data_IF_550479396866
#
_entry.id   IF_550479396866
#
_cell.length_a   1.000
_cell.length_b   1.000
_cell.length_c   1.000
_cell.angle_alpha   90.00
_cell.angle_beta   90.00
_cell.angle_gamma   90.00
#
_symmetry.space_group_name_H-M   'P 1'
#
loop_
_entity.id
_entity.type
_entity.pdbx_description
1 polymer ?
#
# COMPACT_ATOMS: atom_id res chain seq x y z
N UNK A 1 -37.28 46.22 17.58
CA UNK A 1 -38.21 45.20 18.09
C UNK A 1 -38.31 43.71 17.90
N UNK A 2 -37.22 43.13 18.51
CA UNK A 2 -37.15 42.94 20.15
C UNK A 2 -37.27 41.94 20.41
N UNK A 3 -37.07 40.87 20.67
CA UNK A 3 -37.19 39.59 21.87
C UNK A 3 -38.41 38.49 21.36
N UNK A 4 -38.27 37.27 21.92
CA UNK A 4 -37.00 36.71 22.93
C UNK A 4 -37.80 35.50 22.59
N UNK A 5 -36.78 34.28 22.88
CA UNK A 5 -35.93 33.35 24.00
C UNK A 5 -36.82 32.68 24.61
N UNK A 6 -36.95 31.44 24.43
CA UNK A 6 -36.86 30.04 25.61
C UNK A 6 -36.68 28.78 25.01
N UNK A 7 -35.53 28.49 25.28
CA UNK A 7 -35.07 27.01 25.81
C UNK A 7 -35.80 26.33 26.54
N UNK A 8 -34.99 24.90 26.29
CA UNK A 8 -35.21 23.96 27.65
C UNK A 8 -33.52 23.44 27.92
N UNK A 9 -32.80 23.90 28.37
CA UNK A 9 -31.77 23.34 29.12
C UNK A 9 -31.81 22.25 30.64
N UNK A 10 -31.47 21.32 30.81
CA UNK A 10 -30.48 21.38 31.46
C UNK A 10 -29.74 19.78 31.32
N UNK A 11 -28.19 19.61 31.67
CA UNK A 11 -27.81 19.64 33.09
C UNK A 11 -26.85 19.60 32.91
N UNK A 12 -25.57 20.73 32.90
CA UNK A 12 -24.36 20.86 33.78
C UNK A 12 -23.18 19.85 34.42
N UNK A 13 -22.10 19.29 34.32
CA UNK A 13 -21.07 19.44 35.44
C UNK A 13 -19.91 19.51 35.06
N UNK A 14 -19.94 20.83 35.55
CA UNK A 14 -18.21 21.46 35.38
C UNK A 14 -17.74 20.47 36.47
N UNK A 15 -16.31 19.99 36.64
CA UNK A 15 -15.30 20.24 37.42
C UNK A 15 -13.87 20.08 36.84
N UNK A 16 -14.02 21.64 37.20
CA UNK A 16 -12.16 22.36 37.05
C UNK A 16 -11.99 22.38 38.54
N UNK A 17 -11.15 21.95 38.85
CA UNK A 17 -9.66 22.27 40.07
C UNK A 17 -8.66 21.09 40.73
N UNK A 18 -7.54 21.23 40.87
CA UNK A 18 -6.47 20.13 40.82
C UNK A 18 -4.92 20.15 41.10
N UNK A 19 -4.66 21.45 41.25
CA UNK A 19 -3.15 22.09 41.61
C UNK A 19 -3.30 21.72 42.58
N UNK A 20 -2.31 20.74 43.19
CA UNK A 20 -1.71 20.75 44.51
C UNK A 20 -0.15 20.85 44.19
N UNK A 21 0.14 21.88 44.55
CA UNK A 21 1.46 22.17 45.30
C UNK A 21 1.72 20.79 46.83
N UNK A 22 2.52 20.72 46.98
CA UNK A 22 2.95 19.71 48.10
C UNK A 22 4.03 20.25 48.64
N UNK A 23 3.51 21.07 49.75
CA UNK A 23 4.44 21.82 50.57
C UNK A 23 3.50 21.37 52.32
N UNK A 24 3.71 20.78 53.11
CA UNK A 24 4.07 21.19 54.52
C UNK A 24 2.99 20.89 55.49
N UNK A 25 3.20 19.62 55.89
CA UNK A 25 3.25 19.53 57.67
C UNK A 25 1.92 18.86 58.31
N UNK A 26 2.04 17.42 58.16
CA UNK A 26 1.04 16.94 60.03
C UNK A 26 2.21 15.84 60.29
N UNK A 27 2.45 16.69 61.77
CA UNK A 27 2.83 16.03 63.33
C UNK A 27 1.99 14.87 63.81
N UNK A 28 2.68 13.64 63.65
CA UNK A 28 2.18 12.29 64.38
C UNK A 28 3.00 11.87 64.61
N UNK A 29 3.18 11.56 65.84
CA UNK A 29 4.12 10.90 66.38
C UNK A 29 4.51 9.26 66.88
N UNK A 30 5.32 8.86 66.75
CA UNK A 30 5.91 7.46 66.98
C UNK A 30 6.75 6.54 66.15
N UNK A 31 8.06 6.67 66.50
CA UNK A 31 8.90 6.16 65.34
C UNK A 31 9.55 5.03 65.06
N UNK A 32 9.46 4.82 63.51
CA UNK A 32 10.70 4.00 63.56
C UNK A 32 11.56 5.09 62.17
N UNK A 33 12.98 4.74 62.64
CA UNK A 33 14.20 5.47 61.89
C UNK A 33 14.09 5.51 60.46
N UNK A 34 13.44 6.71 60.37
CA UNK A 34 13.72 7.06 58.82
C UNK A 34 14.44 7.95 58.36
N UNK A 35 15.89 8.09 58.51
CA UNK A 35 17.06 9.02 58.83
C UNK A 35 17.05 9.22 57.13
N UNK A 36 17.04 10.87 56.75
CA UNK A 36 17.81 11.38 55.80
C UNK A 36 16.93 11.64 54.40
N UNK A 37 16.11 12.90 54.40
CA UNK A 37 15.76 13.75 53.94
C UNK A 37 17.07 13.97 52.65
N UNK A 38 16.52 13.51 51.36
CA UNK A 38 17.30 13.65 50.18
C UNK A 38 17.56 15.13 49.57
N UNK A 39 17.29 16.13 50.29
CA UNK A 39 17.49 17.14 49.57
C UNK A 39 19.10 17.18 48.82
N UNK A 40 19.22 16.60 47.75
CA UNK A 40 20.43 17.01 46.83
C UNK A 40 20.32 16.46 45.68
N UNK A 41 19.95 17.59 44.80
CA UNK A 41 20.91 16.94 43.31
C UNK A 41 19.95 16.60 41.73
N UNK A 42 18.67 17.44 41.63
CA UNK A 42 18.13 16.96 40.34
C UNK A 42 18.29 16.69 39.35
N UNK A 43 20.07 16.91 38.99
CA UNK A 43 20.37 16.18 37.73
C UNK A 43 21.87 15.43 37.91
N UNK A 44 22.24 14.34 38.73
CA UNK A 44 22.14 13.57 38.59
C UNK A 44 22.67 12.54 37.40
N UNK A 45 23.15 11.81 36.79
CA UNK A 45 23.05 11.12 35.67
C UNK A 45 22.04 9.79 35.75
N UNK A 46 22.00 9.00 36.96
CA UNK A 46 21.19 8.23 37.45
C UNK A 46 19.62 8.77 37.56
N UNK A 47 19.62 10.17 38.54
CA UNK A 47 17.76 10.22 37.89
C UNK A 47 17.47 10.72 36.22
N UNK A 48 18.30 11.31 35.59
CA UNK A 48 17.88 11.56 34.16
C UNK A 48 17.57 10.43 33.58
N UNK A 49 18.49 8.78 34.07
CA UNK A 49 18.39 7.66 32.73
C UNK A 49 16.76 7.45 33.60
N UNK A 50 16.91 7.19 35.05
CA UNK A 50 15.22 6.76 35.52
C UNK A 50 14.29 7.34 34.89
N UNK A 51 14.30 8.60 34.56
CA UNK A 51 13.59 9.21 34.28
C UNK A 51 12.76 8.92 33.09
N UNK A 52 13.74 9.17 32.10
CA UNK A 52 14.01 8.63 30.48
C UNK A 52 13.29 7.08 30.62
N UNK A 53 13.78 6.12 31.06
CA UNK A 53 13.34 4.93 31.27
C UNK A 53 11.79 4.90 31.43
N UNK A 54 11.30 5.44 32.73
CA UNK A 54 9.85 5.84 32.45
C UNK A 54 9.25 6.12 31.92
N UNK A 55 9.29 6.98 31.13
CA UNK A 55 8.99 7.85 29.81
C UNK A 55 8.87 7.14 28.69
N UNK A 56 9.80 6.03 28.57
CA UNK A 56 10.06 5.57 27.46
C UNK A 56 8.95 4.21 27.95
N UNK A 57 8.39 3.16 28.78
CA UNK A 57 8.02 2.28 29.54
C UNK A 57 6.46 2.80 29.26
N UNK A 58 6.00 4.53 29.27
CA UNK A 58 4.81 4.84 28.86
C UNK A 58 4.90 5.10 27.43
N UNK A 59 5.91 5.00 26.36
CA UNK A 59 5.48 5.74 25.23
C UNK A 59 5.87 6.78 24.82
N UNK A 60 6.42 7.78 26.03
CA UNK A 60 6.61 9.21 25.48
C UNK A 60 8.01 9.03 25.29
N UNK A 61 8.14 9.09 23.81
CA UNK A 61 10.03 8.79 23.34
C UNK A 61 9.94 10.17 23.14
N UNK A 62 9.77 11.05 22.55
CA UNK A 62 9.83 12.82 22.59
C UNK A 62 10.55 13.29 23.86
N UNK A 63 9.58 12.85 24.97
CA UNK A 63 9.74 13.37 26.14
C UNK A 63 11.16 13.13 26.90
N UNK A 64 11.22 11.09 26.55
CA UNK A 64 12.59 10.81 27.14
C UNK A 64 13.93 11.29 26.78
N UNK A 65 13.77 11.58 25.30
CA UNK A 65 14.94 12.42 24.63
C UNK A 65 15.19 14.16 25.03
N UNK A 66 14.03 14.60 25.61
CA UNK A 66 14.42 16.00 25.85
C UNK A 66 14.86 15.48 27.33
N UNK A 67 14.29 14.53 28.41
CA UNK A 67 14.92 14.35 29.34
C UNK A 67 16.29 14.13 29.16
N UNK A 68 16.88 13.31 28.63
CA UNK A 68 17.83 12.97 28.41
C UNK A 68 18.95 14.02 28.17
N UNK A 69 18.52 14.90 27.25
CA UNK A 69 19.36 16.41 26.31
C UNK A 69 19.09 17.16 27.57
N UNK A 70 18.58 17.43 28.77
CA UNK A 70 19.06 17.92 29.71
C UNK A 70 20.12 17.46 30.98
N UNK A 71 20.14 16.49 31.00
CA UNK A 71 21.77 15.74 31.66
C UNK A 71 22.31 16.87 31.85
N UNK A 72 23.30 16.86 33.48
CA UNK A 72 24.52 18.18 33.28
C UNK A 72 25.99 17.08 32.65
N UNK A 73 25.80 16.21 32.63
CA UNK A 73 26.99 14.80 32.49
C UNK A 73 26.73 14.86 31.18
N UNK A 74 26.85 14.49 29.98
CA UNK A 74 26.58 13.62 28.92
C UNK A 74 27.88 12.18 29.07
N UNK A 75 27.32 11.41 29.77
CA UNK A 75 27.60 10.13 29.81
C UNK A 75 27.69 9.56 28.51
N UNK A 76 28.36 8.09 28.33
CA UNK A 76 28.95 6.96 27.13
C UNK A 76 27.42 6.57 27.62
N UNK A 77 26.34 6.17 28.94
CA UNK A 77 25.14 5.58 28.90
C UNK A 77 23.57 6.47 28.48
N UNK A 78 24.09 7.92 28.45
CA UNK A 78 23.16 8.69 27.75
C UNK A 78 23.41 8.90 26.67
N UNK A 79 24.48 8.70 25.80
CA UNK A 79 24.55 8.94 24.51
C UNK A 79 24.09 7.97 24.12
N UNK A 80 24.71 6.73 24.44
CA UNK A 80 23.82 5.86 23.32
C UNK A 80 22.78 5.61 23.73
N UNK A 81 21.76 5.42 24.78
CA UNK A 81 20.39 5.43 24.83
C UNK A 81 19.77 6.53 23.87
N UNK A 82 19.95 8.17 23.76
CA UNK A 82 19.64 8.78 23.43
C UNK A 82 19.82 8.52 22.11
N UNK A 83 20.96 8.23 21.65
CA UNK A 83 21.08 7.68 19.94
C UNK A 83 20.20 6.50 19.39
N UNK A 84 19.54 5.71 20.32
CA UNK A 84 19.27 4.69 20.05
C UNK A 84 17.06 4.87 20.15
N UNK A 85 17.12 6.20 20.44
CA UNK A 85 16.07 6.32 20.76
C UNK A 85 16.14 7.60 19.50
N UNK A 86 17.12 7.78 18.85
CA UNK A 86 16.89 8.51 17.88
C UNK A 86 16.46 7.78 16.62
N UNK A 87 17.12 6.51 16.21
CA UNK A 87 17.17 5.57 15.73
C UNK A 87 15.52 5.02 15.59
N UNK A 88 14.85 5.03 16.88
CA UNK A 88 13.39 4.49 17.19
C UNK A 88 12.40 5.80 16.44
N UNK A 89 12.88 6.52 16.57
CA UNK A 89 11.81 7.67 16.28
C UNK A 89 11.99 7.78 14.50
N UNK A 90 12.70 7.81 14.16
CA UNK A 90 13.09 7.94 12.51
C UNK A 90 11.98 6.38 12.29
N UNK A 91 12.62 4.98 12.58
CA UNK A 91 11.70 4.23 12.26
C UNK A 91 10.07 4.39 12.41
N UNK A 92 9.87 4.96 13.18
CA UNK A 92 8.31 5.08 14.00
C UNK A 92 7.57 6.25 12.84
N UNK A 93 8.45 7.19 12.63
CA UNK A 93 7.57 8.32 11.88
C UNK A 93 7.75 7.88 10.41
N UNK A 94 8.78 7.33 9.93
CA UNK A 94 8.48 6.57 8.50
C UNK A 94 7.41 4.97 8.17
N UNK A 95 6.95 4.64 9.72
CA UNK A 95 5.89 3.74 9.46
C UNK A 95 4.98 4.31 9.76
N UNK A 96 4.93 5.85 10.60
CA UNK A 96 3.38 6.39 10.89
C UNK A 96 2.70 6.96 8.96
N UNK A 97 4.37 7.38 8.47
CA UNK A 97 4.27 7.47 7.17
C UNK A 97 3.96 6.55 5.82
N UNK A 98 3.50 5.15 6.39
CA UNK A 98 3.53 3.89 5.30
C UNK A 98 4.47 4.09 4.21
N UNK A 99 5.55 4.74 4.61
CA UNK A 99 6.77 4.89 4.01
C UNK A 99 7.52 3.18 3.99
N UNK A 100 6.96 1.88 3.56
CA UNK A 100 7.80 0.87 4.33
C UNK A 100 9.08 1.00 3.52
N UNK A 101 9.50 1.03 2.70
CA UNK A 101 10.67 1.04 1.81
C UNK A 101 11.96 1.72 2.68
N UNK A 102 11.51 2.87 2.95
CA UNK A 102 12.55 3.84 3.71
C UNK A 102 12.70 3.23 5.52
N UNK A 103 11.08 2.74 6.01
CA UNK A 103 11.07 2.66 7.37
C UNK A 103 12.31 1.04 7.22
N UNK A 104 12.27 0.51 6.25
CA UNK A 104 13.53 -0.83 6.54
C UNK A 104 14.72 -0.50 6.84
N UNK A 105 15.29 0.26 6.14
CA UNK A 105 16.41 1.00 6.37
C UNK A 105 16.84 1.08 7.84
N UNK A 106 15.46 2.24 8.33
CA UNK A 106 15.41 2.44 9.77
C UNK A 106 15.21 1.13 10.82
N UNK A 107 14.50 0.13 10.32
CA UNK A 107 13.93 -0.82 11.02
C UNK A 107 15.67 -1.45 11.21
N UNK A 108 15.96 -1.95 10.09
CA UNK A 108 17.27 -2.99 10.43
C UNK A 108 18.72 -2.40 11.06
N UNK A 109 17.97 -0.72 11.22
CA UNK A 109 19.72 0.05 11.90
C UNK A 109 19.38 -0.28 13.31
N UNK A 110 17.67 -0.17 13.99
CA UNK A 110 17.22 -0.28 15.25
C UNK A 110 16.72 -1.59 15.71
N UNK A 111 17.14 -2.50 14.63
CA UNK A 111 17.03 -3.89 15.47
C UNK A 111 18.70 -4.31 15.44
N UNK A 112 19.94 -3.84 14.97
CA UNK A 112 20.98 -3.75 15.01
C UNK A 112 21.48 -3.10 16.16
N UNK A 113 20.63 -2.42 16.61
CA UNK A 113 21.43 -1.35 17.67
C UNK A 113 21.45 -2.21 19.00
N UNK A 114 22.74 -2.66 19.43
CA UNK A 114 23.19 -3.10 21.01
C UNK A 114 23.61 -2.07 21.46
N UNK A 115 23.81 -0.85 21.32
CA UNK A 115 24.22 0.74 21.86
C UNK A 115 23.84 0.57 23.56
N UNK A 116 22.97 -0.06 23.77
CA UNK A 116 22.17 0.03 25.23
C UNK A 116 21.77 -1.01 25.71
N UNK A 117 21.96 -1.53 26.70
CA UNK A 117 21.45 -2.38 27.39
C UNK A 117 19.89 -2.12 28.13
N UNK A 118 19.55 -1.00 28.08
CA UNK A 118 18.23 -0.53 28.82
C UNK A 118 16.97 -1.23 28.53
N UNK A 119 16.18 -2.09 29.19
CA UNK A 119 15.46 -3.10 29.08
C UNK A 119 14.17 -2.19 28.70
N UNK A 120 13.82 -1.05 29.20
CA UNK A 120 12.55 -0.09 28.75
C UNK A 120 12.81 -0.12 27.13
N UNK A 121 14.04 0.73 26.80
CA UNK A 121 14.39 0.67 25.42
C UNK A 121 13.98 -0.47 24.61
N UNK A 122 14.69 -1.54 25.01
CA UNK A 122 14.99 -2.92 24.17
C UNK A 122 12.98 -3.58 23.66
N UNK A 123 12.42 -3.31 25.00
CA UNK A 123 11.03 -3.74 25.27
C UNK A 123 9.87 -2.79 24.25
N UNK A 124 10.23 -1.59 24.23
CA UNK A 124 9.73 -0.20 23.19
C UNK A 124 9.69 -0.95 21.78
N UNK A 125 11.12 -0.90 21.28
CA UNK A 125 11.80 -1.71 20.19
C UNK A 125 11.29 -2.71 19.83
N UNK A 126 11.32 -3.71 20.77
CA UNK A 126 10.30 -4.97 20.10
C UNK A 126 9.25 -5.02 19.67
N UNK A 127 8.53 -3.55 20.48
CA UNK A 127 7.05 -3.41 20.22
C UNK A 127 6.77 -2.60 18.55
N UNK A 128 7.86 -1.42 18.39
CA UNK A 128 8.05 -0.93 17.19
C UNK A 128 7.91 -2.18 15.82
N UNK A 129 9.08 -3.01 15.85
CA UNK A 129 9.39 -4.38 15.37
C UNK A 129 7.94 -5.09 14.99
N UNK A 130 7.25 -5.34 16.06
CA UNK A 130 6.33 -6.28 15.74
C UNK A 130 5.09 -5.14 15.14
N UNK A 131 4.87 -4.43 15.19
CA UNK A 131 4.17 -3.33 14.77
C UNK A 131 4.60 -3.07 12.83
N UNK A 132 5.55 -2.82 12.71
CA UNK A 132 6.18 -2.68 11.64
C UNK A 132 5.58 -4.08 10.53
N UNK A 133 6.42 -5.47 11.58
CA UNK A 133 5.47 -6.08 11.02
C UNK A 133 4.28 -6.59 10.28
N UNK A 134 3.21 -6.44 11.29
CA UNK A 134 1.99 -6.07 11.03
C UNK A 134 1.55 -5.43 9.92
N UNK A 135 2.01 -3.97 10.10
CA UNK A 135 1.61 -2.87 8.64
C UNK A 135 2.58 -3.41 7.21
N UNK A 136 3.26 -4.12 7.55
CA UNK A 136 4.30 -4.48 6.16
C UNK A 136 2.98 -5.79 5.52
N UNK A 137 2.68 -6.73 6.42
CA UNK A 137 1.81 -7.34 6.14
C UNK A 137 0.43 -7.21 5.49
N UNK A 138 -0.20 -6.38 6.52
CA UNK A 138 -1.59 -5.46 5.70
C UNK A 138 -1.30 -4.56 4.53
N UNK A 139 -0.40 -3.68 4.76
CA UNK A 139 0.20 -3.32 2.95
C UNK A 139 -0.13 -4.26 1.82
N UNK A 140 0.78 -5.71 2.23
CA UNK A 140 1.10 -6.60 1.37
C UNK A 140 -0.70 -7.05 0.61
N UNK A 141 -1.21 -7.43 1.67
CA UNK A 141 -2.70 -7.62 1.42
C UNK A 141 -3.61 -6.58 0.75
N UNK A 142 -3.34 -5.36 1.11
CA UNK A 142 -4.02 -4.40 0.80
C UNK A 142 -3.66 -4.31 -1.14
N UNK A 143 -2.07 -4.20 -0.96
CA UNK A 143 -1.87 -4.74 -2.69
C UNK A 143 -2.19 -5.11 -3.55
N UNK A 144 -1.91 -6.34 -2.95
CA UNK A 144 -2.41 -7.37 -3.24
C UNK A 144 -4.05 -7.46 -3.95
N UNK A 145 -5.04 -6.86 -3.21
CA UNK A 145 -6.38 -6.63 -3.58
C UNK A 145 -6.26 -5.68 -4.74
N UNK A 146 -5.64 -4.80 -4.29
CA UNK A 146 -5.72 -3.52 -5.23
C UNK A 146 -4.99 -4.30 -6.92
N UNK A 147 -4.02 -5.00 -6.92
CA UNK A 147 -3.43 -5.62 -8.13
C UNK A 147 -4.29 -6.91 -8.56
N UNK A 148 -4.91 -7.94 -7.77
CA UNK A 148 -6.22 -8.52 -8.57
C UNK A 148 -7.43 -7.99 -9.06
N UNK A 149 -7.91 -6.55 -8.06
CA UNK A 149 -8.83 -6.11 -8.70
C UNK A 149 -8.51 -5.56 -9.98
N UNK A 150 -7.14 -5.09 -10.19
CA UNK A 150 -7.34 -4.60 -11.74
C UNK A 150 -6.63 -5.39 -13.30
N UNK A 151 -6.87 -7.13 -12.59
CA UNK A 151 -7.07 -8.02 -13.02
C UNK A 151 -8.19 -8.72 -13.46
N UNK A 152 -9.42 -7.63 -12.63
CA UNK A 152 -11.06 -8.88 -12.09
C UNK A 152 -10.83 -10.08 -11.76
N UNK A 153 -9.82 -10.23 -11.32
CA UNK A 153 -10.02 -11.68 -9.96
C UNK A 153 -10.71 -11.05 -8.47
N UNK A 154 -11.88 -10.71 -9.14
CA UNK A 154 -12.64 -10.52 -8.07
C UNK A 154 -12.81 -11.82 -6.47
N UNK A 155 -12.15 -12.97 -7.00
CA UNK A 155 -12.30 -13.69 -5.85
C UNK A 155 -10.87 -13.73 -4.94
N UNK A 156 -9.52 -13.65 -5.82
CA UNK A 156 -8.79 -13.27 -4.88
C UNK A 156 -8.45 -11.96 -4.32
N UNK A 157 -8.96 -10.90 -5.02
CA UNK A 157 -9.14 -9.32 -4.64
C UNK A 157 -10.15 -9.78 -2.99
N UNK A 158 -11.04 -10.18 -2.82
CA UNK A 158 -12.16 -10.69 -1.60
C UNK A 158 -11.23 -10.92 -0.82
N UNK A 159 -10.55 -12.02 -0.53
CA UNK A 159 -9.90 -13.18 -0.10
C UNK A 159 -9.03 -12.40 0.49
N UNK A 160 -8.04 -11.47 0.01
CA UNK A 160 -7.05 -10.18 0.37
C UNK A 160 -7.56 -9.58 0.92
N UNK A 161 -8.60 -8.75 0.78
CA UNK A 161 -9.26 -7.89 1.51
C UNK A 161 -9.53 -8.36 2.83
N UNK A 162 -10.36 -9.62 2.74
CA UNK A 162 -10.63 -10.51 3.80
C UNK A 162 -9.72 -10.54 4.73
N UNK A 163 -8.71 -11.04 4.77
CA UNK A 163 -7.58 -11.35 5.58
C UNK A 163 -6.49 -10.18 5.77
N UNK A 164 -7.03 -8.89 5.33
CA UNK A 164 -6.55 -7.08 5.35
C UNK A 164 -7.64 -6.67 6.79
N UNK A 165 -8.70 -7.16 6.39
CA UNK A 165 -10.10 -6.96 7.88
C UNK A 165 -9.47 -8.00 8.29
N UNK A 166 -9.01 -9.26 8.63
CA UNK A 166 -8.58 -9.94 10.07
C UNK A 166 -7.72 -9.28 10.58
N UNK A 167 -6.78 -8.68 9.75
CA UNK A 167 -5.60 -7.72 10.78
C UNK A 167 -5.70 -7.27 12.02
N UNK A 168 -5.55 -7.71 13.06
CA UNK A 168 -5.42 -6.66 14.26
C UNK A 168 -5.03 -5.18 13.90
N UNK A 169 -5.97 -4.17 14.36
CA UNK A 169 -5.46 -2.62 14.11
C UNK A 169 -4.50 -2.27 15.23
N UNK A 170 -3.54 -2.65 15.22
CA UNK A 170 -2.34 -2.52 16.69
C UNK A 170 -1.48 -1.64 15.90
N UNK A 171 -1.75 -0.70 14.50
CA UNK A 171 -1.49 0.42 14.32
C UNK A 171 -2.47 1.25 13.80
N UNK A 172 -2.00 2.57 13.78
CA UNK A 172 -2.94 3.92 12.78
C UNK A 172 -2.81 3.76 11.66
N UNK A 173 -1.57 2.90 10.88
CA UNK A 173 -1.57 2.86 9.30
C UNK A 173 -2.62 1.33 8.76
N UNK A 174 -2.74 0.52 9.41
CA UNK A 174 -3.68 -0.74 9.28
C UNK A 174 -5.12 0.15 9.22
N UNK A 175 -5.23 0.33 10.49
CA UNK A 175 -6.88 1.17 10.10
C UNK A 175 -7.30 1.95 9.16
N UNK A 176 -6.03 2.87 8.30
CA UNK A 176 -6.27 3.46 6.92
C UNK A 176 -6.50 2.71 6.06
N UNK A 177 -5.65 1.14 5.79
CA UNK A 177 -5.47 0.54 5.00
C UNK A 177 -7.07 -0.33 5.05
N UNK A 178 -7.74 -0.72 5.72
CA UNK A 178 -9.17 -1.40 5.86
C UNK A 178 -9.91 -0.26 5.69
N UNK A 179 -10.08 0.70 6.03
CA UNK A 179 -10.96 1.87 5.94
C UNK A 179 -10.94 2.04 4.04
N UNK A 180 -9.66 1.52 3.51
CA UNK A 180 -9.63 2.00 2.59
C UNK A 180 -10.23 0.78 1.18
N UNK A 181 -9.91 -0.51 1.99
CA UNK A 181 -10.71 -1.73 1.30
C UNK A 181 -11.84 -1.63 1.33
N UNK A 182 -12.68 -1.04 2.02
CA UNK A 182 -14.05 -0.65 2.22
C UNK A 182 -14.34 -0.27 0.83
N UNK A 183 -13.74 0.88 0.21
CA UNK A 183 -14.12 1.28 -1.16
C UNK A 183 -14.13 0.41 -2.31
N UNK A 184 -12.74 -0.79 -2.17
CA UNK A 184 -12.66 -1.74 -3.05
C UNK A 184 -14.05 -2.68 -2.81
N UNK A 185 -14.41 -3.23 -1.58
CA UNK A 185 -15.55 -3.90 -1.62
C UNK A 185 -17.13 -3.54 -2.10
N UNK A 186 -16.87 -2.54 -2.50
CA UNK A 186 -17.95 -1.29 -2.96
C UNK A 186 -17.99 -1.48 -4.48
N UNK A 187 -16.25 -1.95 -5.01
CA UNK A 187 -16.51 -1.55 -6.18
C UNK A 187 -16.88 -3.00 -6.84
N UNK A 188 -16.55 -4.06 -6.06
CA UNK A 188 -16.66 -5.62 -6.61
C UNK A 188 -18.08 -5.95 -6.50
N UNK A 189 -18.78 -5.40 -5.41
CA UNK A 189 -19.91 -5.22 -5.40
C UNK A 189 -20.91 -5.02 -6.35
N UNK A 190 -20.72 -3.73 -6.87
CA UNK A 190 -20.98 -3.12 -7.89
C UNK A 190 -21.06 -3.65 -9.21
N UNK A 191 -19.84 -4.03 -9.32
CA UNK A 191 -19.27 -4.80 -10.66
C UNK A 191 -20.54 -6.22 -10.51
N UNK A 192 -20.65 -6.88 -10.17
CA UNK A 192 -21.13 -8.58 -9.72
C UNK A 192 -22.65 -8.20 -9.98
N UNK A 193 -22.61 -7.17 -9.28
CA UNK A 193 -24.52 -6.48 -9.61
C UNK A 193 -24.98 -6.01 -11.11
N UNK A 194 -24.07 -5.60 -11.87
CA UNK A 194 -24.10 -5.11 -12.98
C UNK A 194 -23.85 -6.67 -14.04
N UNK A 195 -22.95 -7.36 -13.56
CA UNK A 195 -23.05 -8.68 -14.38
C UNK A 195 -24.57 -9.75 -14.58
N UNK A 196 -24.69 -9.37 -13.48
CA UNK A 196 -26.42 -9.97 -13.64
C UNK A 196 -27.19 -9.69 -13.85
N UNK A 197 -27.14 -8.43 -14.42
CA UNK A 197 -28.41 -7.67 -15.00
C UNK A 197 -28.39 -7.67 -16.85
N UNK A 198 -26.85 -8.46 -17.20
CA UNK A 198 -26.71 -8.25 -18.57
C UNK A 198 -26.95 -9.28 -19.43
N UNK A 199 -27.17 -10.59 -18.71
CA UNK A 199 -27.55 -11.60 -19.40
C UNK A 199 -28.81 -11.88 -19.73
N UNK A 200 -29.68 -11.10 -19.31
CA UNK A 200 -31.14 -11.39 -20.05
C UNK A 200 -31.37 -10.45 -21.45
N UNK A 201 -30.60 -10.86 -22.52
CA UNK A 201 -31.70 -10.79 -24.12
C UNK A 201 -31.42 -12.17 -24.52
N UNK A 202 -32.77 -12.56 -23.81
CA UNK A 202 -33.19 -14.13 -24.88
C UNK A 202 -33.60 -12.66 -26.71
N UNK A 203 -32.84 -13.66 -27.34
CA UNK A 203 -32.79 -13.64 -28.52
C UNK A 203 -34.29 -13.91 -29.03
N UNK A 204 -34.92 -12.85 -29.39
CA UNK A 204 -36.24 -12.78 -30.22
C UNK A 204 -36.07 -12.45 -31.40
N UNK A 205 -35.87 -13.50 -32.46
CA UNK A 205 -35.86 -13.40 -33.67
C UNK A 205 -37.17 -13.62 -34.11
N UNK A 206 -37.87 -12.56 -34.19
CA UNK A 206 -39.11 -12.16 -34.77
C UNK A 206 -39.54 -12.68 -35.70
N UNK A 207 -39.89 -14.02 -36.30
CA UNK A 207 -39.90 -14.94 -37.68
C UNK A 207 -41.34 -14.14 -37.74
N UNK A 208 -41.93 -13.02 -38.59
CA UNK A 208 -42.90 -12.73 -39.24
C UNK A 208 -43.39 -13.19 -40.68
N UNK A 209 -43.93 -14.51 -39.87
CA UNK A 209 -44.37 -15.64 -40.85
C UNK A 209 -46.17 -14.76 -40.90
N UNK A 210 -46.44 -14.53 -42.39
CA UNK A 210 -47.75 -14.49 -42.69
C UNK A 210 -48.77 -13.62 -42.57
N UNK A 211 -50.30 -12.97 -42.69
CA UNK A 211 -50.64 -13.06 -44.30
C UNK A 211 -51.22 -12.07 -44.71
N UNK A 212 -51.88 -11.39 -46.14
CA UNK A 212 -52.56 -10.80 -46.31
C UNK A 212 -52.75 -8.79 -46.47
N UNK A 213 -53.18 -8.07 -47.19
CA UNK A 213 -53.66 -8.42 -48.83
C UNK A 213 -53.03 -6.77 -49.56
N UNK A 214 -53.08 -7.43 -50.74
CA UNK A 214 -53.46 -6.68 -52.01
C UNK A 214 -52.76 -4.82 -52.33
N UNK A 215 -52.00 -5.43 -53.34
CA UNK A 215 -52.52 -4.83 -54.77
C UNK A 215 -51.13 -4.34 -55.83
N UNK A 216 -51.81 -5.03 -57.15
CA UNK A 216 -51.27 -4.79 -58.64
C UNK A 216 -50.15 -4.68 -59.50
N UNK A 217 -49.69 -5.51 -60.33
CA UNK A 217 -49.03 -5.07 -61.50
C UNK A 217 -47.32 -4.97 -61.33
N UNK A 218 -46.69 -5.46 -62.57
CA UNK A 218 -46.90 -6.14 -63.56
C UNK A 218 -45.63 -6.95 -63.84
N UNK A 219 -45.50 -8.38 -64.67
CA UNK A 219 -44.57 -8.67 -65.43
C UNK A 219 -43.40 -8.92 -65.78
N UNK A 220 -42.53 -9.64 -65.42
CA UNK A 220 -41.89 -10.38 -66.93
C UNK A 220 -40.83 -11.41 -66.27
N UNK A 221 -41.43 -12.72 -66.82
CA UNK A 221 -40.76 -14.03 -67.40
C UNK A 221 -39.30 -14.69 -66.93
N UNK A 222 -39.26 -15.77 -66.88
CA UNK A 222 -37.91 -16.72 -67.30
C UNK A 222 -37.10 -16.06 -66.67
N UNK A 223 -35.75 -17.57 -66.21
CA UNK A 223 -35.92 -19.34 -66.68
C UNK A 223 -34.60 -19.53 -66.06
N UNK A 224 -34.47 -20.74 -65.48
CA UNK A 224 -33.53 -21.53 -65.01
C UNK A 224 -32.07 -21.48 -65.64
N UNK A 225 -31.31 -22.13 -65.37
CA UNK A 225 -29.76 -22.24 -65.70
C UNK A 225 -28.57 -21.94 -65.51
N UNK A 226 -27.10 -21.80 -64.77
CA UNK A 226 -26.53 -22.85 -64.32
C UNK A 226 -24.98 -22.81 -64.35
N UNK A 227 -24.17 -23.20 -63.78
CA UNK A 227 -22.43 -22.90 -64.22
C UNK A 227 -21.90 -21.78 -64.40
N UNK A 228 -20.70 -21.75 -64.07
CA UNK A 228 -19.57 -22.77 -64.06
C UNK A 228 -18.71 -21.43 -63.50
N UNK A 229 -17.41 -22.12 -62.11
CA UNK A 229 -15.51 -22.39 -62.56
C UNK A 229 -15.20 -20.68 -62.72
N UNK A 230 -14.70 -20.79 -61.93
CA UNK A 230 -13.15 -20.47 -61.51
C UNK A 230 -12.44 -18.49 -61.89
N UNK A 231 -12.22 -18.29 -60.51
CA UNK A 231 -10.56 -17.87 -60.96
C UNK A 231 -10.29 -18.29 -59.24
N UNK A 232 -8.71 -18.38 -59.29
CA UNK A 232 -7.56 -18.51 -58.43
C UNK A 232 -7.36 -17.15 -57.63
N UNK A 233 -7.13 -16.81 -56.56
CA UNK A 233 -5.34 -16.16 -56.09
C UNK A 233 -5.58 -16.02 -54.76
N UNK A 234 -4.96 -16.75 -53.74
CA UNK A 234 -4.82 -16.27 -52.02
C UNK A 234 -3.60 -14.51 -52.34
N UNK A 235 -4.71 -14.28 -51.55
CA UNK A 235 -3.87 -12.68 -50.98
C UNK A 235 -4.37 -12.36 -50.05
N UNK A 236 -3.40 -12.79 -48.30
CA UNK A 236 -3.44 -12.21 -47.18
C UNK A 236 -3.36 -10.58 -47.76
N UNK A 237 -3.84 -9.63 -47.09
CA UNK A 237 -3.95 -8.28 -47.05
C UNK A 237 -4.52 -7.48 -46.05
N UNK A 238 -3.71 -7.14 -45.11
CA UNK A 238 -4.03 -6.28 -44.11
C UNK A 238 -4.84 -4.75 -44.70
N UNK A 239 -5.58 -4.32 -44.07
CA UNK A 239 -5.82 -3.12 -44.01
C UNK A 239 -7.12 -2.83 -42.67
N UNK A 240 -6.97 -2.36 -41.53
CA UNK A 240 -6.98 -1.06 -41.43
C UNK A 240 -8.15 -0.04 -42.17
N UNK A 241 -8.71 0.53 -41.46
CA UNK A 241 -9.43 1.45 -40.92
C UNK A 241 -10.63 1.42 -40.60
N UNK A 242 -11.44 2.49 -39.20
CA UNK A 242 -11.07 3.56 -38.67
C UNK A 242 -12.27 3.88 -37.76
N UNK A 243 -11.55 3.58 -36.64
CA UNK A 243 -12.62 3.94 -35.75
C UNK A 243 -12.24 5.27 -34.93
N UNK A 244 -12.62 6.52 -35.43
CA UNK A 244 -12.47 7.34 -34.65
C UNK A 244 -11.69 7.81 -33.23
N UNK A 245 -10.59 8.25 -33.56
CA UNK A 245 -9.68 9.54 -32.71
C UNK A 245 -10.86 10.12 -31.48
N UNK A 246 -11.15 9.42 -29.84
CA UNK A 246 -12.14 10.34 -29.57
C UNK A 246 -10.26 9.96 -28.47
N UNK A 247 -9.71 12.02 -28.65
CA UNK A 247 -8.59 12.20 -27.84
C UNK A 247 -9.25 11.93 -26.36
N UNK A 248 -8.83 11.15 -25.61
CA UNK A 248 -8.54 10.94 -24.28
C UNK A 248 -6.95 9.93 -23.49
N UNK A 249 -6.54 11.19 -23.68
CA UNK A 249 -4.77 10.87 -23.10
C UNK A 249 -5.07 10.42 -21.91
N UNK A 250 -5.36 9.11 -21.90
CA UNK A 250 -5.67 8.13 -20.39
C UNK A 250 -4.35 7.87 -20.34
N UNK A 251 -3.28 8.47 -19.27
CA UNK A 251 -2.04 7.30 -19.40
C UNK A 251 -2.11 6.05 -18.73
N UNK A 252 -1.46 5.98 -19.78
CA UNK A 252 -1.36 3.90 -19.23
C UNK A 252 -1.26 3.47 -18.13
N UNK A 253 -1.70 2.91 -17.29
CA UNK A 253 -1.26 2.92 -15.64
C UNK A 253 -0.24 1.99 -15.65
N UNK A 254 0.99 1.95 -15.01
CA UNK A 254 2.11 0.93 -14.93
C UNK A 254 2.01 -0.64 -15.19
N UNK A 255 0.69 -0.92 -14.51
CA UNK A 255 0.20 -2.39 -14.68
C UNK A 255 -0.26 -2.69 -15.83
N UNK A 256 -1.00 -1.93 -16.53
CA UNK A 256 -1.34 -2.01 -18.24
C UNK A 256 -0.55 -1.81 -18.83
N UNK A 257 0.91 -1.36 -19.19
CA UNK A 257 1.96 -1.10 -18.93
C UNK A 257 2.63 -2.70 -19.00
N UNK A 258 2.95 -2.89 -18.08
CA UNK A 258 3.96 -4.07 -17.35
C UNK A 258 3.02 -5.52 -18.13
N UNK A 259 1.29 -5.45 -17.90
CA UNK A 259 0.99 -6.95 -18.82
C UNK A 259 1.31 -6.87 -19.97
N UNK A 260 1.29 -5.41 -20.61
CA UNK A 260 1.11 -5.20 -22.15
C UNK A 260 2.42 -5.86 -22.80
N UNK A 261 3.63 -5.32 -21.86
CA UNK A 261 5.16 -5.55 -21.94
C UNK A 261 5.28 -7.37 -21.52
N UNK A 262 4.62 -7.86 -21.04
CA UNK A 262 4.44 -9.38 -20.15
C UNK A 262 4.25 -9.73 -21.80
N UNK A 263 2.85 -9.83 -22.22
CA UNK A 263 2.36 -10.84 -23.17
C UNK A 263 3.01 -10.60 -24.38
N UNK A 264 3.71 -9.12 -24.63
CA UNK A 264 4.81 -8.91 -26.10
C UNK A 264 6.10 -9.25 -25.98
N UNK A 265 6.43 -9.65 -25.04
CA UNK A 265 7.95 -10.06 -24.30
C UNK A 265 8.15 -11.39 -25.18
N UNK A 266 7.24 -12.53 -24.61
CA UNK A 266 7.36 -13.52 -25.26
C UNK A 266 7.87 -14.14 -24.17
N UNK A 267 8.26 -13.81 -23.30
CA UNK A 267 9.18 -14.63 -21.76
C UNK A 267 8.41 -14.79 -20.67
N UNK A 268 8.57 -16.14 -20.55
CA UNK A 268 7.74 -16.39 -18.91
C UNK A 268 8.22 -16.45 -17.89
N UNK A 269 7.55 -15.39 -17.36
CA UNK A 269 7.95 -14.82 -15.53
C UNK A 269 7.70 -15.80 -14.99
N UNK A 270 7.88 -15.56 -13.86
CA UNK A 270 7.58 -16.57 -12.66
C UNK A 270 6.78 -15.35 -11.82
N UNK A 271 6.00 -16.21 -10.81
CA UNK A 271 5.45 -15.02 -10.25
C UNK A 271 5.68 -13.71 -8.81
N UNK A 272 7.40 -14.26 -8.64
CA UNK A 272 8.01 -13.77 -7.92
C UNK A 272 9.20 -12.55 -8.68
N UNK A 273 8.69 -12.63 -10.19
CA UNK A 273 9.46 -11.79 -10.63
C UNK A 273 8.61 -10.45 -10.48
N UNK A 274 9.59 -9.33 -9.64
CA UNK A 274 8.84 -7.88 -9.78
C UNK A 274 9.50 -7.23 -11.01
N UNK A 275 8.56 -6.19 -11.39
CA UNK A 275 9.05 -5.41 -12.70
C UNK A 275 8.95 -3.83 -11.89
N UNK A 276 9.87 -2.87 -12.40
CA UNK A 276 9.80 -1.72 -12.25
C UNK A 276 9.70 -0.79 -13.63
N UNK A 277 8.95 0.00 -13.94
CA UNK A 277 9.22 1.17 -15.11
C UNK A 277 10.27 2.43 -14.67
N UNK A 278 10.96 2.17 -15.12
CA UNK A 278 12.21 2.65 -14.86
C UNK A 278 12.55 4.49 -15.92
N UNK A 279 11.80 3.90 -17.29
CA UNK A 279 11.58 5.40 -18.00
C UNK A 279 10.61 5.17 -18.80
N UNK A 280 9.51 6.43 -18.89
CA UNK A 280 8.34 6.40 -19.69
C UNK A 280 8.81 7.50 -21.04
N UNK A 281 8.76 7.20 -21.85
CA UNK A 281 8.73 8.28 -23.02
C UNK A 281 7.62 7.73 -24.04
N UNK A 282 7.45 8.72 -25.04
CA UNK A 282 6.34 9.01 -25.94
C UNK A 282 6.83 7.47 -26.84
N UNK A 283 7.75 6.98 -27.18
CA UNK A 283 7.99 5.88 -28.16
C UNK A 283 7.99 4.43 -27.34
N UNK A 284 8.50 5.01 -26.11
CA UNK A 284 8.86 3.03 -25.28
C UNK A 284 8.76 3.21 -23.87
N UNK A 285 8.56 2.09 -23.48
CA UNK A 285 9.02 2.09 -21.80
C UNK A 285 9.92 1.07 -21.74
N UNK A 286 10.96 1.88 -20.97
CA UNK A 286 11.89 0.86 -19.92
C UNK A 286 11.55 0.11 -18.80
N UNK A 287 11.75 -1.15 -18.77
CA UNK A 287 11.52 -1.97 -17.61
C UNK A 287 12.03 -2.60 -17.43
N UNK A 288 12.58 -2.70 -15.97
CA UNK A 288 13.71 -3.43 -15.20
C UNK A 288 12.64 -4.57 -14.59
N UNK A 289 13.07 -6.25 -14.87
CA UNK A 289 12.54 -7.61 -14.39
C UNK A 289 13.95 -7.48 -13.29
N UNK A 290 13.14 -7.85 -12.18
CA UNK A 290 13.96 -8.29 -11.20
C UNK A 290 13.54 -9.64 -10.55
N UNK A 291 14.51 -10.65 -10.76
CA UNK A 291 13.91 -11.83 -10.74
C UNK A 291 14.96 -12.47 -9.67
N UNK A 292 13.77 -13.71 -8.37
CA UNK A 292 14.23 -14.07 -7.34
C UNK A 292 15.42 -15.28 -8.22
N UNK A 293 16.09 -14.78 -6.55
CA UNK A 293 17.50 -16.04 -7.12
C UNK A 293 16.83 -17.57 -6.65
N UNK A 294 16.85 -18.36 -6.61
CA UNK A 294 16.40 -19.61 -6.83
C UNK A 294 17.54 -20.05 -5.62
N UNK A 295 16.99 -20.35 -4.57
CA UNK A 295 17.56 -20.46 -2.62
C UNK A 295 18.45 -21.94 -2.99
N UNK A 296 19.84 -21.64 -3.76
CA UNK A 296 20.98 -22.73 -3.33
C UNK A 296 22.24 -22.20 -3.68
N UNK A 297 22.73 -20.45 -3.67
CA UNK A 297 23.94 -19.48 -3.73
C UNK A 297 24.15 -19.17 -2.78
N UNK A 298 24.66 -19.89 -1.53
CA UNK A 298 25.08 -19.30 -0.49
C UNK A 298 26.37 -18.38 -0.79
N UNK A 299 26.34 -17.11 -1.15
CA UNK A 299 27.09 -15.80 -0.74
C UNK A 299 26.17 -14.60 -1.11
N UNK A 300 25.49 -13.76 -0.73
CA UNK A 300 25.10 -12.26 -0.50
C UNK A 300 24.07 -12.30 -2.34
N UNK A 301 22.89 -12.74 -2.02
CA UNK A 301 21.74 -12.69 -2.96
C UNK A 301 21.91 -11.37 -4.25
N UNK A 302 22.49 -11.93 -4.90
CA UNK A 302 22.46 -10.84 -6.41
C UNK A 302 21.29 -11.11 -6.77
N UNK A 303 20.26 -10.06 -6.82
CA UNK A 303 19.10 -10.62 -7.84
C UNK A 303 19.39 -10.09 -8.96
N UNK A 304 19.02 -11.17 -9.86
CA UNK A 304 19.27 -10.84 -11.69
C UNK A 304 18.53 -9.71 -11.64
N UNK A 305 19.27 -8.98 -12.79
CA UNK A 305 18.00 -8.07 -13.25
C UNK A 305 18.10 -7.77 -14.78
N UNK A 306 17.39 -7.70 -15.52
CA UNK A 306 17.10 -7.52 -16.82
C UNK A 306 16.38 -6.45 -17.18
N UNK A 307 16.82 -5.38 -17.91
CA UNK A 307 16.36 -4.27 -18.38
C UNK A 307 15.68 -4.75 -19.78
N UNK A 308 14.32 -4.15 -20.06
CA UNK A 308 13.76 -4.39 -21.47
C UNK A 308 13.49 -2.79 -22.34
N UNK A 309 12.98 -2.72 -23.06
CA UNK A 309 12.34 -1.72 -23.98
C UNK A 309 10.95 -2.05 -24.44
N UNK A 310 9.74 -1.61 -23.90
CA UNK A 310 8.33 -1.93 -24.49
C UNK A 310 8.38 -0.97 -25.19
N UNK A 311 7.25 -1.17 -26.88
CA UNK A 311 6.75 -0.15 -27.71
C UNK A 311 5.93 -0.53 -27.99
N UNK A 312 4.90 0.46 -27.33
CA UNK A 312 2.93 0.39 -27.05
C UNK A 312 2.52 0.55 -28.76
N UNK A 313 3.01 1.23 -29.27
CA UNK A 313 2.71 1.36 -30.73
C UNK A 313 2.95 -0.19 -31.87
N UNK A 314 4.04 -0.43 -31.75
CA UNK A 314 4.63 -2.15 -32.30
C UNK A 314 4.02 -2.99 -31.97
N UNK A 315 3.86 -3.02 -30.38
CA UNK A 315 4.40 -4.30 -29.53
C UNK A 315 5.76 -4.85 -29.36
N UNK A 316 6.23 -4.28 -29.87
CA UNK A 316 7.80 -4.68 -30.02
C UNK A 316 8.35 -5.05 -28.41
N UNK A 317 9.46 -5.90 -27.99
CA UNK A 317 10.58 -5.86 -27.19
C UNK A 317 11.61 -5.83 -27.45
N UNK A 318 12.53 -5.22 -26.60
CA UNK A 318 13.97 -5.16 -26.96
C UNK A 318 14.71 -5.68 -25.84
N UNK A 319 15.63 -6.56 -25.84
CA UNK A 319 16.42 -6.55 -24.01
C UNK A 319 17.62 -6.13 -24.09
N UNK A 320 18.31 -5.23 -22.87
CA UNK A 320 19.24 -4.76 -23.21
C UNK A 320 20.37 -5.76 -22.97
N UNK A 321 21.55 -5.49 -23.86
CA UNK A 321 22.56 -6.67 -23.87
C UNK A 321 23.51 -6.19 -22.74
N UNK A 322 23.35 -6.78 -21.78
CA UNK A 322 24.39 -6.59 -20.59
C UNK A 322 26.24 -6.36 -21.48
N UNK A 323 26.63 -6.94 -21.75
CA UNK A 323 27.87 -6.21 -22.29
C UNK A 323 28.14 -5.02 -22.56
N UNK A 324 27.00 -4.93 -23.96
CA UNK A 324 27.34 -3.47 -24.80
C UNK A 324 26.62 -2.28 -24.28
N UNK A 325 25.49 -2.48 -23.78
CA UNK A 325 24.20 -1.45 -23.46
C UNK A 325 22.94 -0.84 -24.70
N UNK A 326 23.48 -2.20 -25.39
CA UNK A 326 22.71 -2.00 -26.55
C UNK A 326 21.42 -2.61 -26.55
N UNK A 327 19.89 -2.56 -27.14
CA UNK A 327 18.65 -3.17 -26.88
C UNK A 327 18.39 -3.50 -28.52
N UNK A 328 18.27 -5.07 -28.07
CA UNK A 328 18.63 -5.85 -29.58
C UNK A 328 17.33 -6.44 -29.07
#
# INVERSE_FOLDING_TARGET
>A
MDHAYRSSWPLIVIVLLGLITLSGCAKNTGGVTASSATTATGNSTTAVLTKADQQISQQKIAAAQKTLAGASESTPAIKKLALGLKYYQEAEEALDNNQLSLAKGYFDTLSSYDGTTDASFIAARQKLVKQYQAVKLANGYYNAARDELSIHDLATAKANIDKLDDEQATHPVIKKLQKKALAMKQAIMNYEASQSTSSGSDSSTVVSSSSAASASDSRTSSSSTSSTSADSSTMTSSSNSSASASSSSSELTTSAIIKQFQDASGVTFTSDTEFNITKETSAYYQITAIYATNESSSSASKTVTDTYRYYPDSGSVTKENSATGSFE
#
